data_IF_948930184974
#
_entry.id   IF_948930184974
#
_cell.length_a   1.000
_cell.length_b   1.000
_cell.length_c   1.000
_cell.angle_alpha   90.00
_cell.angle_beta   90.00
_cell.angle_gamma   90.00
#
_symmetry.space_group_name_H-M   'P 1'
#
loop_
_entity.id
_entity.type
_entity.pdbx_description
1 polymer ?
#
# COMPACT_ATOMS: atom_id res chain seq x y z
N UNK A 1 -18.13 -9.51 -6.58
CA UNK A 1 -17.16 -8.19 -7.42
C UNK A 1 -16.57 -8.07 -8.61
N UNK A 2 -16.36 -9.30 -9.26
CA UNK A 2 -16.04 -9.67 -10.33
C UNK A 2 -16.54 -9.48 -11.72
N UNK A 3 -17.77 -9.00 -11.72
CA UNK A 3 -18.86 -8.71 -12.39
C UNK A 3 -19.11 -7.31 -12.22
N UNK A 4 -18.66 -6.11 -11.33
CA UNK A 4 -19.06 -4.67 -10.87
C UNK A 4 -17.87 -3.92 -11.52
N UNK A 5 -16.74 -4.56 -11.41
CA UNK A 5 -15.29 -3.82 -11.71
C UNK A 5 -14.97 -3.76 -13.35
N UNK A 6 -15.11 -2.68 -13.86
CA UNK A 6 -14.28 -2.74 -15.22
C UNK A 6 -13.81 -1.48 -15.42
N UNK A 7 -13.05 -1.41 -16.80
CA UNK A 7 -12.48 -0.29 -17.13
C UNK A 7 -12.82 1.31 -16.50
N UNK A 8 -11.99 1.73 -16.07
CA UNK A 8 -12.24 3.28 -15.56
C UNK A 8 -12.87 3.36 -13.91
N UNK A 9 -12.90 1.74 -13.66
CA UNK A 9 -13.24 1.69 -12.15
C UNK A 9 -12.57 2.22 -11.12
N UNK A 10 -12.85 2.18 -10.00
CA UNK A 10 -11.49 2.92 -8.93
C UNK A 10 -11.71 1.65 -7.71
N UNK A 11 -10.97 0.63 -7.42
CA UNK A 11 -10.49 -0.23 -6.81
C UNK A 11 -9.77 0.25 -5.31
N UNK A 12 -10.56 0.32 -3.98
CA UNK A 12 -9.58 0.41 -2.76
C UNK A 12 -9.54 -0.48 -1.90
N UNK A 13 -8.48 -0.83 -1.84
CA UNK A 13 -7.52 -1.39 -0.90
C UNK A 13 -7.08 -1.33 -0.09
N UNK A 14 -7.54 -1.30 0.83
CA UNK A 14 -7.34 -0.92 2.71
C UNK A 14 -6.52 -2.28 3.01
N UNK A 15 -5.24 -2.46 3.45
CA UNK A 15 -4.65 -3.12 4.06
C UNK A 15 -5.39 -5.12 3.54
N UNK A 16 -5.31 -5.40 2.13
CA UNK A 16 -6.01 -6.52 1.92
C UNK A 16 -4.46 -7.13 2.07
N UNK A 17 -5.15 -8.99 2.54
CA UNK A 17 -4.34 -9.64 2.38
C UNK A 17 -3.63 -10.10 3.89
N UNK A 18 -3.64 -8.83 4.98
CA UNK A 18 -3.28 -8.84 6.48
C UNK A 18 -3.13 -10.39 7.10
N UNK A 19 -3.52 -10.86 6.99
CA UNK A 19 -4.46 -12.04 7.51
C UNK A 19 -3.42 -13.56 6.56
N UNK A 20 -2.51 -12.64 5.64
CA UNK A 20 -1.78 -14.18 4.62
C UNK A 20 -0.47 -13.80 5.18
N UNK A 21 0.35 -14.93 5.19
CA UNK A 21 1.73 -14.82 5.41
C UNK A 21 2.67 -13.65 3.94
N UNK A 22 3.35 -12.47 4.25
CA UNK A 22 3.72 -11.66 3.59
C UNK A 22 4.09 -11.77 2.38
N UNK A 23 5.14 -13.45 2.30
CA UNK A 23 5.46 -14.10 1.19
C UNK A 23 4.34 -14.39 0.44
N UNK A 24 3.67 -15.07 0.52
CA UNK A 24 2.29 -15.78 0.18
C UNK A 24 1.46 -14.29 -0.49
N UNK A 25 1.48 -13.63 0.79
CA UNK A 25 0.09 -12.23 0.05
C UNK A 25 1.07 -11.19 -1.13
N UNK A 26 2.62 -11.33 -0.84
CA UNK A 26 2.89 -10.72 -2.26
C UNK A 26 3.08 -11.12 -3.31
N UNK A 27 3.00 -12.89 -3.55
CA UNK A 27 2.72 -13.84 -4.88
C UNK A 27 1.28 -13.60 -5.37
N UNK A 28 0.36 -13.38 -4.77
CA UNK A 28 -0.86 -13.54 -4.91
C UNK A 28 -1.34 -11.60 -5.20
N UNK A 29 -0.82 -11.02 -4.72
CA UNK A 29 -0.92 -9.03 -5.13
C UNK A 29 -0.34 -9.10 -6.50
N UNK A 30 1.15 -9.39 -6.73
CA UNK A 30 1.71 -8.79 -7.86
C UNK A 30 0.38 -9.25 -9.28
N UNK A 31 0.43 -10.66 -9.43
CA UNK A 31 -0.45 -10.76 -10.55
C UNK A 31 -1.71 -10.52 -10.73
N UNK A 32 -2.33 -10.08 -9.46
CA UNK A 32 -4.09 -9.71 -9.29
C UNK A 32 -4.25 -7.94 -9.71
N UNK A 33 -2.95 -7.55 -9.33
CA UNK A 33 -2.76 -6.10 -9.22
C UNK A 33 -2.51 -5.34 -10.81
N UNK A 34 -1.58 -6.48 -11.41
CA UNK A 34 -1.38 -6.38 -12.83
C UNK A 34 -2.62 -6.79 -13.41
N UNK A 35 -3.00 -7.43 -13.41
CA UNK A 35 -4.62 -7.98 -14.39
C UNK A 35 -5.39 -6.82 -14.03
N UNK A 36 -5.66 -6.15 -12.96
CA UNK A 36 -7.04 -4.79 -12.83
C UNK A 36 -6.32 -3.94 -13.24
N UNK A 37 -4.98 -3.38 -13.44
CA UNK A 37 -4.51 -2.39 -14.24
C UNK A 37 -4.47 -2.55 -15.13
N UNK A 38 -4.18 -3.82 -15.99
CA UNK A 38 -4.08 -4.20 -17.25
C UNK A 38 -5.33 -4.12 -18.11
N UNK A 39 -6.51 -4.49 -17.29
CA UNK A 39 -7.98 -3.95 -17.46
C UNK A 39 -8.79 -2.79 -17.32
N UNK A 40 -7.29 -1.93 -16.97
CA UNK A 40 -8.33 -0.39 -17.10
C UNK A 40 -8.69 -0.08 -15.67
N UNK A 41 -8.57 -0.77 -14.99
CA UNK A 41 -9.01 -0.39 -13.56
C UNK A 41 -7.91 0.35 -12.84
N UNK A 42 -8.23 1.79 -12.31
CA UNK A 42 -7.44 2.05 -11.29
C UNK A 42 -7.16 1.67 -9.49
N UNK A 43 -6.09 1.51 -9.15
CA UNK A 43 -6.18 0.88 -7.63
C UNK A 43 -5.05 1.63 -6.71
N UNK A 44 -5.76 1.87 -5.59
CA UNK A 44 -5.16 2.13 -4.81
C UNK A 44 -5.23 1.32 -3.71
N UNK A 45 -3.77 0.81 -2.97
CA UNK A 45 -3.14 -0.62 -2.68
C UNK A 45 -2.68 0.50 -1.47
N UNK A 46 -3.14 0.12 -0.18
CA UNK A 46 -2.97 0.79 1.41
C UNK A 46 -2.01 -0.76 1.65
N UNK A 47 -0.98 -1.15 1.93
CA UNK A 47 -0.49 -2.03 2.34
C UNK A 47 1.07 -1.95 3.49
N UNK A 48 1.20 -3.03 4.12
CA UNK A 48 2.09 -3.54 4.84
C UNK A 48 3.22 -4.26 4.24
N UNK A 49 3.03 -4.59 2.82
CA UNK A 49 3.62 -5.80 1.99
C UNK A 49 4.64 -5.09 1.21
N UNK A 50 6.11 -4.74 2.48
CA UNK A 50 7.26 -4.06 2.15
C UNK A 50 7.90 -4.36 0.38
N UNK A 51 7.96 -5.51 1.20
CA UNK A 51 9.11 -6.58 -0.34
C UNK A 51 7.90 -6.36 -1.26
N UNK A 52 7.46 -6.59 -1.80
CA UNK A 52 6.20 -6.09 -3.10
C UNK A 52 6.37 -4.27 -3.02
N UNK A 53 6.06 -3.97 -2.38
CA UNK A 53 6.23 -2.08 -2.65
C UNK A 53 7.16 -2.21 -3.22
N UNK A 54 8.34 -2.42 -2.60
CA UNK A 54 9.77 -2.14 -2.92
C UNK A 54 10.04 -2.42 -4.72
N UNK A 55 9.48 -3.92 -4.87
CA UNK A 55 10.27 -4.59 -6.15
C UNK A 55 9.30 -3.89 -7.20
N UNK A 56 8.27 -3.43 -6.87
CA UNK A 56 7.25 -2.34 -7.64
C UNK A 56 7.96 -1.28 -7.95
N UNK A 57 8.39 -0.54 -6.84
CA UNK A 57 8.97 0.71 -6.88
C UNK A 57 10.10 0.57 -7.69
N UNK A 58 10.79 -0.28 -7.94
CA UNK A 58 12.33 -0.62 -8.84
C UNK A 58 12.03 -0.99 -10.26
N UNK A 59 10.48 -1.39 -10.47
CA UNK A 59 10.18 -1.59 -11.65
C UNK A 59 9.93 -0.92 -12.66
N UNK A 60 9.68 0.15 -11.47
CA UNK A 60 9.35 2.22 -12.39
C UNK A 60 8.62 2.05 -13.25
N UNK A 61 7.41 1.51 -13.29
CA UNK A 61 6.13 1.42 -14.17
C UNK A 61 5.37 2.77 -14.23
N UNK A 62 5.78 3.02 -15.72
CA UNK A 62 4.57 4.69 -15.45
C UNK A 62 3.60 4.61 -15.02
N UNK A 63 2.98 4.07 -14.92
CA UNK A 63 1.91 4.02 -14.16
C UNK A 63 1.34 4.58 -13.03
N UNK A 64 2.31 3.78 -12.06
CA UNK A 64 2.33 3.72 -10.79
C UNK A 64 2.92 5.51 -10.09
N UNK A 65 2.01 5.40 -8.81
CA UNK A 65 2.08 6.91 -7.91
C UNK A 65 2.79 6.17 -6.42
N UNK A 66 3.69 6.08 -5.81
CA UNK A 66 3.81 5.66 -4.48
C UNK A 66 3.77 7.18 -3.69
N UNK A 67 2.87 6.99 -2.30
CA UNK A 67 2.88 7.86 -1.92
C UNK A 67 3.20 6.96 -0.61
N UNK A 68 3.02 8.00 0.75
CA UNK A 68 3.15 8.01 2.03
C UNK A 68 2.56 8.52 2.94
N UNK A 69 2.62 8.08 4.18
CA UNK A 69 2.30 9.46 4.99
C UNK A 69 3.57 10.07 5.60
N UNK A 70 2.97 12.25 5.41
CA UNK A 70 3.81 12.46 5.94
C UNK A 70 3.82 12.28 7.78
N UNK A 71 5.19 13.07 8.02
CA UNK A 71 5.63 12.92 9.57
C UNK A 71 6.20 14.41 9.69
N UNK A 72 6.20 14.77 10.86
CA UNK A 72 6.99 15.80 11.25
C UNK A 72 8.42 15.36 11.89
N UNK A 73 8.95 16.61 11.61
CA UNK A 73 10.63 16.08 12.41
C UNK A 73 10.35 15.53 13.51
N UNK A 74 9.18 15.46 14.47
CA UNK A 74 9.26 14.84 15.82
C UNK A 74 8.74 13.38 15.66
N UNK A 75 8.25 13.11 14.59
CA UNK A 75 7.27 11.98 14.42
C UNK A 75 5.89 11.97 14.29
N UNK A 76 5.26 13.36 15.12
CA UNK A 76 3.91 14.00 14.51
C UNK A 76 3.41 13.52 13.26
N UNK A 77 2.08 12.51 13.51
CA UNK A 77 1.30 12.50 12.41
C UNK A 77 0.87 14.26 11.47
N UNK A 78 0.90 14.56 10.46
CA UNK A 78 0.61 15.93 10.02
C UNK A 78 -0.55 15.43 9.15
N UNK A 79 -1.32 13.93 8.86
CA UNK A 79 -2.41 13.88 8.04
C UNK A 79 -2.15 14.05 6.62
N UNK A 80 -0.90 14.37 6.78
CA UNK A 80 -1.34 14.85 4.82
C UNK A 80 -0.31 13.32 3.74
N UNK A 81 -0.50 12.49 2.93
CA UNK A 81 0.18 12.02 1.96
C UNK A 81 0.99 12.73 1.09
N UNK A 82 2.16 12.18 0.81
CA UNK A 82 3.15 13.08 -0.27
C UNK A 82 3.69 11.79 -0.69
N UNK A 83 4.12 12.05 -2.17
CA UNK A 83 5.01 11.12 -2.71
C UNK A 83 5.87 10.94 -2.28
N UNK A 84 6.61 9.58 -2.26
CA UNK A 84 7.61 8.92 -1.84
C UNK A 84 8.09 7.72 -1.89
N UNK A 85 9.29 7.24 -1.85
CA UNK A 85 9.23 5.46 -2.21
C UNK A 85 8.71 4.76 -0.97
N UNK A 86 8.40 3.32 -1.06
CA UNK A 86 8.27 2.12 0.13
C UNK A 86 9.39 2.57 1.26
N UNK A 87 8.83 2.72 2.25
CA UNK A 87 9.26 3.07 3.50
C UNK A 87 9.58 1.54 4.48
N UNK A 88 10.43 1.07 5.22
CA UNK A 88 10.81 -0.22 5.83
C UNK A 88 10.09 0.06 7.08
N UNK A 89 8.77 -0.20 7.70
CA UNK A 89 9.15 -0.05 8.93
C UNK A 89 7.29 -0.01 8.92
N UNK A 90 6.50 -0.99 9.90
CA UNK A 90 5.33 -0.80 10.64
C UNK A 90 5.29 0.54 11.65
N UNK A 91 4.59 1.33 11.92
CA UNK A 91 4.62 2.49 13.09
C UNK A 91 3.73 1.50 14.38
N UNK A 92 3.21 0.48 14.42
CA UNK A 92 2.69 -0.04 15.08
C UNK A 92 3.26 -0.15 16.39
N UNK A 93 4.60 0.11 16.60
CA UNK A 93 5.19 0.28 18.05
C UNK A 93 4.79 1.52 18.66
N UNK A 94 4.86 2.93 17.43
CA UNK A 94 4.23 4.04 18.08
C UNK A 94 2.59 4.07 18.50
N UNK A 95 2.26 3.57 18.41
CA UNK A 95 0.38 3.38 18.38
C UNK A 95 0.54 2.37 20.21
N UNK A 96 1.64 1.57 19.62
CA UNK A 96 1.64 0.78 21.29
C UNK A 96 2.16 1.52 22.43
N UNK A 97 3.07 2.37 22.09
CA UNK A 97 4.25 3.64 23.00
C UNK A 97 2.80 4.25 23.34
N UNK A 98 2.24 4.89 22.72
CA UNK A 98 1.10 5.95 23.19
C UNK A 98 0.07 5.35 23.84
N UNK A 99 0.01 4.26 24.39
CA UNK A 99 -1.40 3.85 24.52
C UNK A 99 -0.86 3.20 26.35
N UNK A 100 0.49 3.27 26.39
CA UNK A 100 0.84 2.84 27.77
C UNK A 100 1.92 4.32 28.78
N UNK A 101 1.72 5.05 28.33
CA UNK A 101 2.03 6.37 28.88
C UNK A 101 0.29 7.33 29.22
N UNK A 102 -0.52 6.78 28.89
CA UNK A 102 -1.89 7.57 29.49
C UNK A 102 -2.16 6.95 30.76
#
# INVERSE_FOLDING_TARGET
>A
MIDRIGPRGLLLCNEAFASTGERDAGRIAGPLLRALTEAGVKVVFVTHLYDYARTRHADAHPGDLFLRAERGPDGTRTHHIVAGPPEPGGHGYDLWAATELG
#
